data_IF_643464135305
#
_entry.id   IF_643464135305
#
_cell.length_a   1.000
_cell.length_b   1.000
_cell.length_c   1.000
_cell.angle_alpha   90.00
_cell.angle_beta   90.00
_cell.angle_gamma   90.00
#
_symmetry.space_group_name_H-M   'P 1'
#
loop_
_entity.id
_entity.type
_entity.pdbx_description
1 polymer ?
#
# COMPACT_ATOMS: atom_id res chain seq x y z
N UNK A 1 -1.44 -14.88 1.43
CA UNK A 1 -0.87 -15.35 0.73
C UNK A 1 0.67 -14.34 0.12
N UNK A 2 1.59 -14.63 -0.19
CA UNK A 2 2.95 -13.74 -0.52
C UNK A 2 3.01 -13.90 -1.82
N UNK A 3 3.59 -13.36 -3.05
CA UNK A 3 3.51 -12.95 -3.87
C UNK A 3 4.70 -11.97 -4.07
N UNK A 4 5.50 -12.12 -5.43
CA UNK A 4 6.40 -10.46 -5.43
C UNK A 4 5.28 -10.45 -6.85
N UNK A 5 4.86 -8.90 -6.09
CA UNK A 5 4.05 -8.10 -6.96
C UNK A 5 4.44 -7.58 -8.02
N UNK A 6 4.10 -8.48 -9.92
CA UNK A 6 4.39 -7.69 -10.86
C UNK A 6 3.29 -6.83 -11.68
N UNK A 7 3.37 -6.31 -12.38
CA UNK A 7 1.98 -5.71 -13.29
C UNK A 7 1.21 -7.06 -13.82
N UNK A 8 2.40 -8.09 -14.41
CA UNK A 8 1.41 -9.40 -14.41
C UNK A 8 0.56 -10.32 -13.39
N UNK A 9 1.15 -10.49 -11.91
CA UNK A 9 0.69 -10.68 -10.94
C UNK A 9 -0.76 -10.13 -10.81
N UNK A 10 -0.82 -8.83 -11.23
CA UNK A 10 -1.51 -7.73 -10.17
C UNK A 10 -2.83 -7.62 -11.16
N UNK A 11 -2.86 -7.69 -12.67
CA UNK A 11 -3.31 -7.99 -13.76
C UNK A 11 -4.36 -9.05 -13.59
N UNK A 12 -3.39 -10.11 -13.33
CA UNK A 12 -4.00 -11.62 -13.18
C UNK A 12 -5.02 -11.76 -11.58
N UNK A 13 -5.39 -10.45 -10.75
CA UNK A 13 -5.68 -10.82 -9.75
C UNK A 13 -7.20 -10.28 -10.36
N UNK A 14 -8.68 -11.64 -9.90
CA UNK A 14 -9.72 -11.35 -10.04
C UNK A 14 -10.33 -10.96 -8.72
N UNK A 15 -11.43 -9.79 -8.73
CA UNK A 15 -12.09 -9.87 -7.77
C UNK A 15 -12.87 -10.88 -7.09
N UNK A 16 -13.43 -11.03 -5.59
CA UNK A 16 -14.25 -12.19 -4.52
C UNK A 16 -15.26 -11.25 -4.21
N UNK A 17 -15.55 -11.79 -3.20
CA UNK A 17 -17.13 -11.42 -2.64
C UNK A 17 -16.83 -10.47 -1.54
N UNK A 18 -15.21 -10.78 -1.07
CA UNK A 18 -14.80 -9.77 0.03
C UNK A 18 -13.21 -9.34 -0.13
N UNK A 19 -13.10 -8.18 0.35
CA UNK A 19 -11.90 -7.86 0.10
C UNK A 19 -10.41 -8.67 0.28
N UNK A 20 -9.99 -8.72 -0.48
CA UNK A 20 -8.37 -9.76 -0.38
C UNK A 20 -6.60 -8.86 -0.21
N UNK A 21 -6.07 -9.54 0.28
CA UNK A 21 -4.61 -8.40 0.14
C UNK A 21 -3.69 -9.85 -0.21
N UNK A 22 -3.13 -9.39 -0.87
CA UNK A 22 -1.53 -10.03 -1.61
C UNK A 22 -0.63 -9.33 -1.21
N UNK A 23 0.47 -9.97 -0.09
CA UNK A 23 1.67 -9.41 0.29
C UNK A 23 2.91 -9.43 -0.66
N UNK A 24 3.75 -8.53 -1.11
CA UNK A 24 4.91 -8.36 -1.89
C UNK A 24 5.58 -9.66 -1.13
N UNK A 25 7.12 -10.19 -1.20
CA UNK A 25 7.86 -10.37 -1.05
C UNK A 25 8.74 -10.22 -0.75
N UNK A 26 8.97 -8.56 -1.76
CA UNK A 26 10.37 -8.03 -1.29
C UNK A 26 10.09 -6.89 -0.35
N UNK A 27 9.75 -6.47 -0.20
CA UNK A 27 9.15 -5.10 1.24
C UNK A 27 8.03 -6.12 2.30
N UNK A 28 8.13 -6.29 3.55
CA UNK A 28 7.07 -6.72 4.03
C UNK A 28 6.12 -5.58 4.64
N UNK A 29 5.11 -6.02 4.78
CA UNK A 29 3.71 -5.00 4.90
C UNK A 29 3.22 -4.39 4.16
N UNK A 30 4.38 -4.24 2.69
CA UNK A 30 3.53 -4.06 1.20
C UNK A 30 3.03 -5.20 0.64
N UNK A 31 1.54 -4.54 0.38
CA UNK A 31 0.46 -5.30 -0.76
C UNK A 31 -0.12 -4.58 -1.23
N UNK A 32 -1.19 -5.39 -2.50
CA UNK A 32 -2.02 -4.78 -3.34
C UNK A 32 -3.18 -5.43 -2.34
N UNK A 33 -4.12 -4.59 -2.48
CA UNK A 33 -5.48 -4.69 -1.73
C UNK A 33 -6.45 -4.59 -3.03
N UNK A 34 -7.32 -5.79 -3.30
CA UNK A 34 -8.09 -6.29 -3.85
C UNK A 34 -9.50 -5.88 -3.52
N UNK A 35 -10.65 -4.41 -4.14
CA UNK A 35 -11.66 -4.76 -3.39
C UNK A 35 -12.94 -5.57 -4.03
N UNK A 36 -14.30 -5.94 -3.73
CA UNK A 36 -15.65 -6.76 -4.77
C UNK A 36 -15.54 -6.02 -5.61
N UNK A 37 -15.17 -4.69 -6.07
CA UNK A 37 -15.36 -4.11 -6.80
C UNK A 37 -14.70 -3.99 -7.97
N UNK A 38 -13.10 -4.80 -8.13
CA UNK A 38 -12.48 -4.85 -8.80
C UNK A 38 -11.20 -4.04 -8.80
N UNK A 39 -11.00 -3.01 -8.10
CA UNK A 39 -10.41 -1.70 -7.70
C UNK A 39 -9.08 -2.23 -6.78
N UNK A 40 -8.77 -2.42 -7.53
CA UNK A 40 -6.50 -2.67 -7.07
C UNK A 40 -6.20 -1.14 -6.23
N UNK A 41 -5.11 -1.24 -5.20
CA UNK A 41 -4.67 -0.23 -4.27
C UNK A 41 -3.34 -0.79 -3.73
N UNK A 42 -2.39 -0.13 -3.71
CA UNK A 42 -1.41 -0.64 -2.97
C UNK A 42 -1.27 0.15 -1.83
N UNK A 43 -0.85 -0.61 -0.78
CA UNK A 43 -1.11 -0.22 0.35
C UNK A 43 -0.15 -0.93 1.64
N UNK A 44 0.88 -0.36 2.77
CA UNK A 44 1.82 -0.78 3.38
C UNK A 44 0.90 -1.07 4.82
N UNK A 45 1.29 -2.16 5.04
CA UNK A 45 1.05 -2.31 6.38
C UNK A 45 2.21 -1.70 7.37
N UNK A 46 2.19 -1.71 8.60
CA UNK A 46 3.31 -0.76 9.45
C UNK A 46 2.78 -0.72 10.70
N UNK A 47 3.99 -0.73 12.11
CA UNK A 47 3.76 0.01 13.31
C UNK A 47 4.31 0.90 13.38
N UNK A 48 3.44 1.83 14.18
CA UNK A 48 4.47 3.44 14.32
C UNK A 48 3.45 3.59 15.94
N UNK A 49 4.26 3.92 16.97
CA UNK A 49 3.91 4.18 18.38
C UNK A 49 2.78 3.19 18.89
N UNK A 50 2.88 1.88 18.69
CA UNK A 50 2.63 0.75 19.28
C UNK A 50 1.31 0.20 18.46
N UNK A 51 0.55 0.79 17.54
CA UNK A 51 -0.35 0.96 16.88
C UNK A 51 0.42 0.37 15.47
N UNK A 52 -0.65 -0.75 15.06
CA UNK A 52 -1.23 -0.94 13.72
C UNK A 52 -1.64 -0.13 13.09
N UNK A 53 -0.77 0.20 12.08
CA UNK A 53 -1.33 1.45 10.96
C UNK A 53 -1.16 0.21 9.27
N UNK A 54 -2.34 1.14 8.51
CA UNK A 54 -2.28 0.70 7.32
C UNK A 54 -2.62 2.15 6.32
N UNK A 55 -1.04 2.29 5.42
CA UNK A 55 -1.33 3.54 4.51
C UNK A 55 -1.68 3.45 3.21
N UNK A 56 -2.62 3.52 2.72
CA UNK A 56 -2.70 3.66 1.32
C UNK A 56 -1.72 4.15 0.17
N UNK A 57 -1.14 3.99 -0.57
CA UNK A 57 0.10 4.77 -1.33
C UNK A 57 -0.69 5.32 -2.80
N UNK A 58 -1.11 4.45 -3.18
CA UNK A 58 -2.17 5.07 -4.36
C UNK A 58 -3.09 3.60 -5.01
N UNK A 59 -3.36 3.86 -6.20
CA UNK A 59 -4.79 2.94 -6.88
C UNK A 59 -3.39 2.29 -8.15
N UNK A 60 -3.76 1.52 -8.09
CA UNK A 60 -3.25 0.30 -9.13
C UNK A 60 -3.77 1.08 -10.67
N UNK A 61 -2.89 1.24 -11.63
CA UNK A 61 -3.36 2.13 -12.88
C UNK A 61 -2.78 3.31 -13.07
N UNK A 62 -2.93 3.97 -11.90
CA UNK A 62 -2.19 5.52 -11.22
C UNK A 62 -0.92 5.05 -11.25
N UNK A 63 -0.56 4.50 -10.19
CA UNK A 63 1.17 3.56 -9.87
C UNK A 63 1.12 1.91 -10.77
N UNK A 64 2.56 2.10 -11.06
CA UNK A 64 3.04 0.34 -10.99
C UNK A 64 3.56 0.37 -9.77
N UNK A 65 3.82 -1.01 -10.41
CA UNK A 65 4.16 -2.17 -8.76
C UNK A 65 5.71 -1.40 -7.97
N UNK A 66 6.79 -0.94 -9.17
CA UNK A 66 7.67 -0.61 -9.22
C UNK A 66 7.77 0.63 -8.55
N UNK A 67 7.09 1.56 -9.16
CA UNK A 67 6.86 3.10 -8.88
C UNK A 67 5.64 2.91 -6.98
N UNK A 68 5.09 2.32 -7.03
CA UNK A 68 4.67 1.84 -5.06
C UNK A 68 5.42 1.39 -4.67
N UNK A 69 6.48 -0.05 -4.87
CA UNK A 69 7.58 0.34 -4.54
C UNK A 69 8.70 0.77 -3.67
N UNK A 70 8.83 1.95 -4.72
CA UNK A 70 9.96 2.71 -4.42
C UNK A 70 9.24 3.62 -3.27
N UNK A 71 8.31 4.25 -3.79
CA UNK A 71 6.87 5.34 -2.70
C UNK A 71 7.03 4.28 -1.29
N UNK A 72 7.67 2.94 -1.72
CA UNK A 72 7.00 2.27 0.37
C UNK A 72 8.72 2.61 0.63
N UNK A 73 9.55 2.12 -0.15
CA UNK A 73 10.73 2.45 0.97
C UNK A 73 11.55 3.47 1.31
N UNK A 74 10.98 4.23 0.37
CA UNK A 74 10.88 6.07 1.11
C UNK A 74 10.32 6.17 2.56
N UNK A 75 8.86 5.56 1.97
CA UNK A 75 7.39 5.72 3.73
C UNK A 75 8.49 4.92 4.99
N UNK A 76 8.66 4.16 4.42
CA UNK A 76 9.29 3.21 5.55
C UNK A 76 10.50 3.53 6.22
N UNK A 77 11.36 4.33 5.41
CA UNK A 77 12.76 5.14 5.79
C UNK A 77 12.14 6.33 6.86
N UNK A 78 10.63 7.09 6.70
CA UNK A 78 10.55 8.39 7.57
C UNK A 78 9.85 7.63 8.38
N UNK A 79 9.22 6.44 8.50
CA UNK A 79 8.83 5.67 9.72
C UNK A 79 9.32 5.05 10.56
N UNK A 80 10.88 4.75 9.99
CA UNK A 80 12.02 4.14 10.82
C UNK A 80 12.72 5.64 11.69
N UNK A 81 12.90 6.92 11.03
CA UNK A 81 13.04 7.99 11.78
C UNK A 81 12.36 8.85 12.49
N UNK A 82 11.30 7.67 12.77
CA UNK A 82 10.01 8.32 13.97
C UNK A 82 8.95 9.17 13.25
N UNK A 83 8.84 9.18 12.48
CA UNK A 83 7.82 9.96 11.31
C UNK A 83 6.14 8.95 11.53
N UNK A 84 5.20 9.38 11.24
CA UNK A 84 3.78 8.71 10.90
C UNK A 84 3.12 9.20 9.91
N UNK A 85 3.52 9.09 8.84
CA UNK A 85 3.07 9.55 7.08
C UNK A 85 1.54 9.28 7.49
N UNK A 86 0.67 8.62 8.27
CA UNK A 86 -0.53 8.52 8.04
C UNK A 86 -1.22 10.03 8.71
N UNK A 87 0.02 10.95 9.37
CA UNK A 87 -0.52 12.30 10.09
C UNK A 87 -0.32 13.14 9.14
N UNK A 88 0.86 12.86 8.50
CA UNK A 88 1.35 13.80 7.23
C UNK A 88 -0.08 13.75 6.31
N UNK A 89 -0.46 12.59 5.88
CA UNK A 89 -1.94 12.37 4.77
C UNK A 89 -2.92 13.05 5.31
N UNK A 90 -3.07 12.84 6.71
CA UNK A 90 -4.16 13.70 7.18
C UNK A 90 -4.30 15.29 7.09
N UNK A 91 -2.96 16.03 7.13
CA UNK A 91 -2.90 16.97 6.79
C UNK A 91 -2.57 17.72 5.17
N UNK A 92 -2.08 16.90 4.53
CA UNK A 92 -2.25 17.09 3.09
C UNK A 92 -3.65 17.05 2.47
N UNK A 93 -4.49 16.08 2.96
CA UNK A 93 -6.25 15.78 2.50
C UNK A 93 -6.95 16.70 3.29
N UNK A 94 -6.65 18.06 4.24
CA UNK A 94 -7.56 19.23 5.05
C UNK A 94 -6.93 20.14 4.09
N UNK A 95 -5.92 20.20 3.45
CA UNK A 95 -5.20 21.44 2.91
C UNK A 95 -5.93 21.79 1.55
N UNK A 96 -6.92 20.70 1.31
CA UNK A 96 -7.16 20.43 -0.33
C UNK A 96 -9.17 20.41 -0.30
N UNK A 97 -9.79 21.18 1.28
CA UNK A 97 -10.74 21.87 0.83
C UNK A 97 -11.18 23.08 1.29
#
# INVERSE_FOLDING_TARGET
MKQKLTKRVIDSLKAKDKDYRIFDTEIPGFHVRVKPSGAKSFALKYRSAGRQRNFTIGRYGALTPDQARHKTRVLMTQIHDGGDPSEQRLQSSRELT
#
